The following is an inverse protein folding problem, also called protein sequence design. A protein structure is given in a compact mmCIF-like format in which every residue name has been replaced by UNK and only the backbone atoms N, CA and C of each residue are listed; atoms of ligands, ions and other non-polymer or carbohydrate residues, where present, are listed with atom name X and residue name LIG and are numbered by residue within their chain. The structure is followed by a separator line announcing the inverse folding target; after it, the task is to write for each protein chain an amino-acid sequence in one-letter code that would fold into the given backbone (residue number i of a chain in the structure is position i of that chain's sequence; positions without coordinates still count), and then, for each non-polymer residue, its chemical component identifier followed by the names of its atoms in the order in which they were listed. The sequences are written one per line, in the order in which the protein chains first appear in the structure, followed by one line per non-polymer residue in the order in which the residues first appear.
data_IF_913246942524
#
_entry.id   IF_913246942524
#
_cell.length_a   1.000
_cell.length_b   1.000
_cell.length_c   1.000
_cell.angle_alpha   90.00
_cell.angle_beta   90.00
_cell.angle_gamma   90.00
#
_symmetry.space_group_name_H-M   'P 1'
#
loop_
_entity.id
_entity.type
_entity.pdbx_description
1 polymer ?
#
# COMPACT_ATOMS: atom_id res chain seq x y z
N UNK A 1 0.77 -43.04 -12.86
CA UNK A 1 1.59 -41.51 -12.82
C UNK A 1 2.17 -42.15 -11.36
N UNK A 2 3.62 -41.95 -11.49
CA UNK A 2 4.27 -41.67 -10.46
C UNK A 2 3.98 -40.24 -9.95
N UNK A 3 2.57 -40.25 -8.74
CA UNK A 3 2.82 -39.03 -7.37
C UNK A 3 4.15 -37.92 -7.68
N UNK A 4 5.25 -38.72 -7.32
CA UNK A 4 6.58 -37.93 -7.04
C UNK A 4 6.80 -37.39 -8.41
N UNK A 5 6.79 -37.61 -9.76
CA UNK A 5 7.04 -37.06 -10.52
C UNK A 5 6.02 -35.61 -11.06
N UNK A 6 4.75 -36.38 -11.07
CA UNK A 6 3.94 -35.17 -11.25
C UNK A 6 4.32 -33.65 -10.40
N UNK A 7 4.96 -33.85 -8.86
CA UNK A 7 4.57 -33.29 -8.13
C UNK A 7 6.32 -32.73 -8.13
N UNK A 8 7.02 -33.10 -8.36
CA UNK A 8 8.20 -32.18 -9.36
C UNK A 8 8.18 -31.19 -10.44
N UNK A 9 7.23 -31.86 -11.11
CA UNK A 9 6.66 -31.13 -12.18
C UNK A 9 6.09 -29.74 -12.48
N UNK A 10 4.99 -30.12 -11.34
CA UNK A 10 4.05 -28.81 -10.99
C UNK A 10 5.25 -27.96 -10.49
N UNK A 11 6.20 -28.38 -9.44
CA UNK A 11 7.08 -27.03 -8.75
C UNK A 11 8.12 -26.60 -9.51
N UNK A 12 8.05 -27.25 -10.66
CA UNK A 12 9.09 -26.97 -11.56
C UNK A 12 8.16 -25.82 -12.84
N UNK A 13 7.21 -26.09 -13.16
CA UNK A 13 6.43 -24.76 -13.64
C UNK A 13 6.11 -23.71 -12.77
N UNK A 14 5.59 -23.83 -11.74
CA UNK A 14 5.24 -22.56 -10.62
C UNK A 14 6.52 -21.99 -9.89
N UNK A 15 7.44 -22.53 -9.72
CA UNK A 15 9.22 -21.85 -9.26
C UNK A 15 9.08 -20.44 -10.07
N UNK A 16 9.54 -20.47 -11.25
CA UNK A 16 9.38 -19.17 -12.08
C UNK A 16 7.87 -17.83 -11.77
N UNK A 17 7.06 -18.55 -11.50
CA UNK A 17 6.00 -17.52 -11.18
C UNK A 17 6.05 -17.30 -9.70
N UNK A 18 6.45 -18.07 -8.83
CA UNK A 18 6.35 -17.64 -7.52
C UNK A 18 7.48 -16.20 -7.36
N UNK A 19 8.65 -16.64 -7.91
CA UNK A 19 9.87 -15.29 -8.42
C UNK A 19 9.07 -14.24 -9.06
N UNK A 20 8.17 -14.43 -10.11
CA UNK A 20 7.61 -13.18 -10.71
C UNK A 20 7.12 -12.18 -9.78
N UNK A 21 6.07 -13.17 -8.60
CA UNK A 21 5.42 -12.48 -7.43
C UNK A 21 6.11 -11.86 -6.75
N UNK A 22 7.11 -12.32 -5.93
CA UNK A 22 7.87 -11.98 -5.21
C UNK A 22 8.84 -10.68 -5.65
N UNK A 23 9.06 -10.49 -6.82
CA UNK A 23 9.90 -9.24 -7.49
C UNK A 23 8.73 -7.89 -7.83
N UNK A 24 7.73 -8.48 -8.09
CA UNK A 24 6.36 -7.50 -8.65
C UNK A 24 5.97 -7.24 -7.45
N UNK A 25 5.57 -7.85 -6.24
CA UNK A 25 5.63 -7.32 -5.02
C UNK A 25 6.15 -6.83 -4.27
N UNK A 26 7.52 -6.81 -4.73
CA UNK A 26 8.77 -6.09 -3.69
C UNK A 26 8.91 -4.56 -3.11
N UNK A 27 9.27 -4.49 -1.95
CA UNK A 27 9.42 -3.04 -1.37
C UNK A 27 8.42 -2.74 -0.89
N UNK A 28 7.76 -1.53 -1.14
CA UNK A 28 6.45 -0.83 -0.04
C UNK A 28 5.06 -2.10 -0.60
N UNK A 29 5.22 -2.74 -1.26
CA UNK A 29 4.26 -3.62 -1.86
C UNK A 29 4.29 -5.29 -1.33
N UNK A 30 5.44 -5.18 -0.39
CA UNK A 30 5.66 -7.20 -0.06
C UNK A 30 4.69 -7.53 0.52
N UNK A 31 4.12 -6.82 1.28
CA UNK A 31 2.99 -7.17 2.42
C UNK A 31 1.72 -8.01 1.79
N UNK A 32 1.56 -7.87 0.15
CA UNK A 32 0.35 -8.38 -0.20
C UNK A 32 0.79 -9.77 -0.72
N UNK A 33 1.54 -10.12 -0.98
CA UNK A 33 2.50 -11.45 -1.25
C UNK A 33 2.72 -12.29 -0.06
N UNK A 34 2.62 -11.42 1.39
CA UNK A 34 2.58 -12.50 2.25
C UNK A 34 1.31 -13.21 3.18
N UNK A 35 0.21 -12.19 2.50
CA UNK A 35 -1.10 -12.70 3.25
C UNK A 35 -1.63 -13.68 2.36
N UNK A 36 -1.04 -14.10 1.09
CA UNK A 36 -1.39 -15.17 0.20
C UNK A 36 -1.19 -16.26 0.90
N UNK A 37 -2.83 -17.56 0.74
CA UNK A 37 -2.24 -18.48 1.37
C UNK A 37 -1.52 -19.41 0.25
N UNK A 38 -0.27 -20.37 0.81
CA UNK A 38 0.52 -21.24 -0.03
C UNK A 38 -0.20 -21.55 -1.19
N UNK A 39 -1.65 -22.21 -1.37
CA UNK A 39 -2.21 -22.52 -2.40
C UNK A 39 -2.44 -21.55 -3.35
N UNK A 40 -2.80 -20.48 -2.90
CA UNK A 40 -3.18 -18.65 -3.68
C UNK A 40 -2.12 -18.88 -4.35
N UNK A 41 -0.92 -18.78 -3.64
CA UNK A 41 0.31 -18.04 -4.64
C UNK A 41 1.17 -19.04 -5.27
N UNK A 42 0.44 -20.66 -4.96
CA UNK A 42 0.75 -21.40 -5.77
C UNK A 42 -0.42 -21.70 -7.69
N UNK A 43 -1.18 -21.52 -7.26
CA UNK A 43 -2.29 -21.35 -8.23
C UNK A 43 -2.20 -20.04 -9.05
N UNK A 44 -1.55 -18.84 -8.47
CA UNK A 44 -1.35 -17.24 -9.07
C UNK A 44 -0.11 -17.75 -9.79
N UNK A 45 0.54 -18.48 -9.58
CA UNK A 45 2.56 -18.43 -9.95
C UNK A 45 2.14 -19.51 -11.37
N UNK A 46 1.16 -20.13 -11.47
CA UNK A 46 0.82 -20.93 -12.72
C UNK A 46 1.20 -20.49 -14.19
N UNK A 47 0.52 -19.03 -14.45
CA UNK A 47 0.17 -18.02 -15.41
C UNK A 47 1.47 -17.57 -15.74
N UNK A 48 2.37 -16.99 -14.70
CA UNK A 48 3.49 -15.82 -15.22
C UNK A 48 4.18 -17.51 -15.08
N UNK A 49 4.63 -18.36 -14.45
CA UNK A 49 5.28 -19.44 -14.70
C UNK A 49 5.34 -20.37 -15.93
N UNK A 50 3.97 -20.67 -16.55
CA UNK A 50 3.73 -20.46 -18.13
C UNK A 50 4.51 -19.85 -18.62
N UNK A 51 4.08 -18.86 -18.62
CA UNK A 51 4.34 -17.62 -19.68
C UNK A 51 6.15 -16.87 -19.22
N UNK A 52 6.37 -17.22 -18.64
CA UNK A 52 8.39 -17.31 -18.67
C UNK A 52 8.49 -18.78 -19.04
N UNK A 53 7.82 -19.58 -19.11
CA UNK A 53 8.63 -21.01 -19.91
C UNK A 53 8.28 -20.74 -21.73
N UNK A 54 7.39 -20.03 -21.52
CA UNK A 54 7.19 -20.07 -23.06
C UNK A 54 7.87 -19.05 -23.89
N UNK A 55 8.48 -17.92 -23.22
CA UNK A 55 9.47 -17.05 -23.66
C UNK A 55 10.64 -17.66 -23.79
N UNK A 56 11.26 -18.68 -22.61
CA UNK A 56 12.63 -19.06 -22.61
C UNK A 56 12.41 -20.16 -23.72
N UNK A 57 11.48 -20.88 -23.95
CA UNK A 57 11.63 -21.73 -25.00
C UNK A 57 11.78 -20.96 -26.51
N UNK A 58 11.13 -19.33 -26.53
CA UNK A 58 11.38 -18.76 -28.01
C UNK A 58 13.06 -18.74 -27.94
N UNK A 59 13.11 -18.56 -26.88
CA UNK A 59 15.10 -17.92 -26.87
C UNK A 59 16.12 -19.06 -26.58
N UNK A 60 15.52 -20.49 -26.55
CA UNK A 60 16.42 -21.44 -26.09
C UNK A 60 17.55 -21.92 -27.05
N UNK A 61 16.73 -21.77 -28.63
CA UNK A 61 17.29 -22.37 -29.87
C UNK A 61 18.73 -21.08 -30.03
N UNK A 62 18.66 -20.21 -29.53
CA UNK A 62 19.22 -18.77 -30.01
C UNK A 62 20.67 -19.03 -28.60
N UNK A 63 20.46 -19.74 -27.75
CA UNK A 63 21.39 -20.08 -26.12
C UNK A 63 22.65 -20.97 -26.49
N UNK A 64 23.73 -21.04 -27.49
CA UNK A 64 24.65 -21.84 -27.13
C UNK A 64 24.79 -22.50 -25.90
N UNK A 65 24.68 -22.49 -24.91
CA UNK A 65 24.54 -22.98 -23.60
C UNK A 65 23.46 -23.93 -22.84
N UNK A 66 22.35 -23.84 -24.14
CA UNK A 66 21.46 -24.81 -23.85
C UNK A 66 21.16 -25.64 -25.29
N UNK A 67 20.07 -26.70 -25.20
CA UNK A 67 20.44 -27.43 -26.06
C UNK A 67 18.81 -27.30 -26.39
N UNK A 68 18.45 -27.80 -27.60
CA UNK A 68 17.02 -28.06 -27.76
C UNK A 68 15.94 -28.45 -26.73
N UNK A 69 14.94 -27.99 -26.18
CA UNK A 69 13.77 -28.66 -25.23
C UNK A 69 12.96 -29.65 -26.16
N UNK A 70 13.46 -30.98 -26.13
CA UNK A 70 13.03 -32.17 -26.43
C UNK A 70 11.50 -32.02 -25.62
N UNK A 71 10.42 -32.06 -25.82
CA UNK A 71 8.97 -31.72 -25.11
C UNK A 71 8.83 -33.27 -25.45
N UNK A 72 9.38 -34.41 -26.27
CA UNK A 72 8.52 -35.63 -26.11
C UNK A 72 9.36 -36.22 -25.15
N UNK A 73 10.48 -35.95 -24.07
CA UNK A 73 10.81 -36.80 -23.12
C UNK A 73 9.72 -36.31 -22.07
N UNK A 74 9.24 -34.82 -22.07
CA UNK A 74 8.37 -34.48 -21.20
C UNK A 74 6.91 -35.39 -21.63
N UNK A 75 6.29 -35.48 -22.17
CA UNK A 75 5.19 -35.87 -22.73
C UNK A 75 5.07 -37.64 -22.23
N UNK A 76 6.35 -38.27 -22.80
CA UNK A 76 6.41 -39.89 -22.26
C UNK A 76 6.79 -39.94 -20.64
N UNK A 77 6.83 -39.06 -19.85
CA UNK A 77 7.27 -39.20 -18.26
C UNK A 77 5.88 -38.75 -18.07
N UNK A 78 5.54 -37.62 -18.17
CA UNK A 78 3.83 -37.31 -17.96
C UNK A 78 2.59 -38.52 -18.14
N UNK A 79 2.25 -39.07 -19.50
CA UNK A 79 1.90 -39.78 -19.91
C UNK A 79 1.65 -41.68 -19.25
N UNK A 80 3.42 -41.49 -19.04
CA UNK A 80 3.87 -43.27 -18.74
C UNK A 80 4.35 -43.77 -19.79
N UNK A 81 5.28 -44.34 -19.89
CA UNK A 81 6.20 -44.66 -20.80
C UNK A 81 5.38 -46.07 -21.32
N UNK A 82 5.60 -46.53 -22.42
CA UNK A 82 5.07 -47.57 -23.10
C UNK A 82 5.47 -48.91 -22.89
N UNK A 83 7.02 -48.89 -22.54
CA UNK A 83 7.86 -50.13 -22.89
C UNK A 83 9.04 -50.17 -21.44
N UNK A 84 9.44 -50.85 -20.90
CA UNK A 84 10.87 -50.65 -19.48
C UNK A 84 11.86 -50.01 -20.55
N UNK A 85 12.29 -50.34 -21.90
CA UNK A 85 14.00 -49.98 -21.92
C UNK A 85 13.38 -48.02 -22.51
N UNK A 86 12.63 -47.79 -23.25
CA UNK A 86 12.64 -46.33 -22.93
C UNK A 86 12.11 -45.77 -21.81
N UNK A 87 11.91 -46.28 -21.00
CA UNK A 87 12.03 -45.22 -19.67
C UNK A 87 13.49 -45.53 -19.29
N UNK A 88 14.32 -46.67 -19.04
CA UNK A 88 15.92 -46.79 -18.37
C UNK A 88 16.73 -45.44 -19.66
N UNK A 89 16.33 -45.52 -20.89
CA UNK A 89 16.84 -44.72 -21.69
C UNK A 89 16.47 -43.14 -21.17
N UNK A 90 15.32 -43.05 -21.09
CA UNK A 90 15.22 -41.74 -20.82
C UNK A 90 15.85 -41.18 -19.26
N UNK A 91 16.00 -42.37 -18.57
CA UNK A 91 16.48 -41.35 -17.27
C UNK A 91 18.10 -41.86 -17.47
N UNK A 92 18.51 -42.17 -18.04
CA UNK A 92 20.55 -42.02 -18.85
C UNK A 92 20.16 -40.92 -19.23
N UNK A 93 19.61 -40.18 -20.15
CA UNK A 93 19.45 -38.72 -20.40
C UNK A 93 19.30 -37.94 -19.83
N UNK A 94 18.14 -38.06 -19.39
CA UNK A 94 18.49 -37.30 -17.93
C UNK A 94 19.20 -37.03 -16.78
N UNK A 95 20.13 -37.49 -16.39
CA UNK A 95 21.20 -37.89 -15.72
C UNK A 95 22.79 -37.74 -16.47
N UNK A 96 22.59 -37.42 -17.68
CA UNK A 96 23.94 -36.99 -18.70
C UNK A 96 23.32 -35.65 -18.35
N UNK A 97 22.02 -35.40 -18.62
CA UNK A 97 21.79 -33.52 -18.79
C UNK A 97 21.67 -32.71 -17.34
N UNK A 98 21.64 -33.79 -16.14
CA UNK A 98 21.14 -33.01 -15.22
C UNK A 98 21.85 -31.24 -15.02
N UNK A 99 22.94 -31.05 -15.23
CA UNK A 99 23.31 -29.93 -14.77
C UNK A 99 23.20 -28.55 -16.45
N UNK A 100 22.48 -29.57 -17.31
CA UNK A 100 21.97 -27.97 -18.14
C UNK A 100 20.67 -28.13 -17.52
N UNK A 101 19.56 -28.99 -17.40
CA UNK A 101 18.58 -28.83 -16.37
C UNK A 101 18.40 -27.73 -15.69
N UNK A 102 19.49 -28.13 -14.48
CA UNK A 102 19.32 -27.27 -13.42
C UNK A 102 19.69 -25.68 -13.64
N UNK A 103 20.82 -25.31 -14.49
CA UNK A 103 20.90 -24.21 -15.20
C UNK A 103 19.82 -23.50 -15.91
N UNK A 104 19.23 -24.41 -16.96
CA UNK A 104 18.01 -23.94 -17.80
C UNK A 104 16.64 -23.77 -16.32
N UNK A 105 16.31 -24.43 -15.34
CA UNK A 105 15.46 -24.25 -14.41
C UNK A 105 16.11 -22.36 -13.55
N UNK A 106 17.44 -22.50 -13.32
CA UNK A 106 18.15 -21.57 -12.65
C UNK A 106 17.83 -20.22 -13.39
N UNK A 107 17.99 -20.17 -14.52
CA UNK A 107 17.86 -19.11 -16.03
C UNK A 107 16.70 -18.70 -15.75
N UNK A 108 15.57 -19.56 -16.05
CA UNK A 108 14.20 -19.38 -15.74
C UNK A 108 13.26 -18.70 -14.83
N UNK A 109 14.41 -19.46 -13.48
CA UNK A 109 13.94 -18.18 -12.20
C UNK A 109 14.33 -17.07 -12.50
N UNK A 110 15.49 -16.78 -12.65
CA UNK A 110 16.12 -15.43 -13.00
C UNK A 110 15.14 -14.52 -13.52
N UNK A 111 14.31 -15.05 -15.08
CA UNK A 111 14.15 -14.68 -15.88
C UNK A 111 12.16 -14.09 -15.43
N UNK A 112 12.11 -15.12 -14.58
CA UNK A 112 10.40 -14.78 -13.81
C UNK A 112 10.83 -13.17 -12.46
N UNK A 113 11.96 -13.82 -11.98
CA UNK A 113 12.13 -12.32 -11.40
C UNK A 113 12.19 -10.92 -12.09
N UNK A 114 13.56 -11.42 -13.34
CA UNK A 114 13.22 -9.93 -13.89
C UNK A 114 11.90 -9.58 -14.45
N UNK A 115 10.86 -10.55 -15.21
CA UNK A 115 9.68 -10.09 -15.63
C UNK A 115 9.26 -9.53 -14.28
N UNK A 116 9.01 -10.05 -13.67
CA UNK A 116 8.12 -9.35 -12.20
C UNK A 116 8.37 -7.63 -11.67
N UNK A 117 10.02 -7.54 -11.75
CA UNK A 117 10.41 -6.35 -11.41
C UNK A 117 10.05 -5.68 -12.81
N UNK A 118 10.23 -5.82 -13.70
CA UNK A 118 10.30 -4.92 -14.98
C UNK A 118 8.68 -4.92 -15.34
N UNK A 119 7.45 -5.67 -15.01
CA UNK A 119 5.90 -5.30 -15.32
C UNK A 119 5.86 -4.17 -13.67
N UNK A 120 6.52 -4.41 -12.69
CA UNK A 120 6.18 -3.89 -11.53
C UNK A 120 6.61 -2.35 -12.08
N UNK A 121 7.89 -2.09 -12.62
CA UNK A 121 8.29 -0.87 -12.69
C UNK A 121 7.75 0.06 -14.17
N UNK A 122 7.20 -0.82 -14.74
CA UNK A 122 6.32 0.05 -16.01
C UNK A 122 5.34 0.46 -15.37
N UNK A 123 4.19 -0.71 -15.03
CA UNK A 123 2.72 0.10 -13.77
C UNK A 123 2.95 1.28 -13.37
N UNK A 124 3.90 0.96 -12.43
CA UNK A 124 4.13 2.35 -11.15
C UNK A 124 4.75 3.36 -12.45
N UNK A 125 5.25 3.55 -13.09
CA UNK A 125 6.26 4.90 -14.09
C UNK A 125 4.81 5.23 -15.14
N UNK A 126 4.42 4.20 -15.29
CA UNK A 126 2.82 4.82 -16.01
C UNK A 126 2.01 5.54 -15.57
N UNK A 127 2.03 4.89 -14.12
CA UNK A 127 0.84 5.50 -13.00
C UNK A 127 -0.26 4.31 -13.13
N UNK A 128 0.06 3.37 -13.95
CA UNK A 128 -1.19 2.47 -14.19
C UNK A 128 -2.17 1.85 -13.18
N UNK A 129 -1.41 1.88 -12.03
CA UNK A 129 -2.29 1.66 -10.77
C UNK A 129 -2.72 2.34 -10.06
N UNK A 130 -2.76 3.84 -10.08
CA UNK A 130 -3.92 4.96 -9.82
C UNK A 130 -5.18 5.14 -11.19
N UNK A 131 -4.99 4.41 -12.26
CA UNK A 131 -5.81 4.99 -13.02
C UNK A 131 -6.78 3.75 -13.27
N UNK A 132 -6.19 2.47 -12.80
CA UNK A 132 -6.70 1.13 -13.35
C UNK A 132 -7.21 0.30 -11.91
N UNK A 133 -8.11 0.15 -11.24
CA UNK A 133 -8.54 -0.57 -9.97
C UNK A 133 -8.29 -2.21 -9.80
N UNK A 134 -8.13 -2.51 -10.66
CA UNK A 134 -7.54 -4.44 -10.83
C UNK A 134 -5.79 -3.99 -10.92
N UNK A 135 -5.07 -3.41 -11.18
CA UNK A 135 -3.25 -3.00 -11.08
C UNK A 135 -3.28 -2.51 -9.92
N UNK A 136 -4.30 -1.79 -9.35
CA UNK A 136 -3.92 -1.39 -7.96
C UNK A 136 -3.14 -2.13 -7.05
N UNK A 137 -2.51 -1.65 -6.12
CA UNK A 137 -1.65 -2.25 -4.80
C UNK A 137 -2.94 -2.73 -3.90
N UNK A 138 -2.94 -3.61 -3.07
CA UNK A 138 -4.12 -3.49 -1.97
C UNK A 138 -2.75 -2.57 -0.81
N UNK A 139 -3.16 -1.59 -1.00
CA UNK A 139 -2.20 -0.83 -0.15
C UNK A 139 -3.11 0.70 0.57
N UNK A 140 -4.03 0.59 1.08
CA UNK A 140 -4.70 2.00 0.72
C UNK A 140 -3.88 2.96 1.83
N UNK A 141 -3.60 2.77 3.26
CA UNK A 141 -2.45 3.65 3.40
C UNK A 141 -1.02 4.21 3.05
N UNK A 142 -0.53 3.13 2.02
CA UNK A 142 0.29 4.00 1.20
C UNK A 142 0.31 5.09 -0.08
N UNK A 143 -1.04 4.45 -0.76
CA UNK A 143 -1.58 5.57 -1.70
C UNK A 143 -1.76 7.01 -0.60
N UNK A 144 -2.97 6.59 0.21
CA UNK A 144 -3.49 8.01 1.49
C UNK A 144 -2.09 8.98 1.56
N UNK A 145 -1.24 8.34 2.65
CA UNK A 145 0.00 9.05 2.84
C UNK A 145 1.16 9.34 2.17
N UNK A 146 1.41 9.05 1.06
CA UNK A 146 1.88 9.50 -0.65
C UNK A 146 1.21 10.90 -1.22
N UNK A 147 -0.01 11.23 -1.27
CA UNK A 147 -1.11 11.28 -1.71
C UNK A 147 -1.35 10.87 -3.07
N UNK A 148 -0.78 9.47 -3.67
CA UNK A 148 -0.87 9.33 -4.81
C UNK A 148 -3.20 9.41 -5.00
N UNK A 149 -3.34 9.01 -4.47
CA UNK A 149 -4.84 9.07 -4.06
C UNK A 149 -5.26 10.12 -4.84
N UNK A 150 -5.22 11.14 -4.72
CA UNK A 150 -5.84 12.06 -5.50
C UNK A 150 -5.61 12.33 -7.30
N UNK A 151 -5.14 11.09 -7.49
CA UNK A 151 -4.75 10.97 -9.18
C UNK A 151 -5.45 9.03 -9.41
N UNK A 152 -6.64 8.91 -8.43
CA UNK A 152 -7.82 7.98 -8.48
C UNK A 152 -8.84 8.62 -9.38
N UNK A 153 -9.55 7.85 -10.14
CA UNK A 153 -10.74 8.35 -10.79
C UNK A 153 -11.36 8.95 -10.85
N UNK A 154 -12.05 9.62 -9.23
CA UNK A 154 -12.85 10.07 -8.19
C UNK A 154 -12.14 10.96 -7.43
N UNK A 155 -10.62 11.32 -7.59
CA UNK A 155 -10.02 11.83 -6.51
C UNK A 155 -9.58 13.65 -6.59
N UNK A 156 -10.10 14.43 -8.32
CA UNK A 156 -10.09 15.26 -8.80
C UNK A 156 -11.59 15.95 -8.09
N UNK A 157 -12.57 15.06 -7.87
CA UNK A 157 -14.02 15.60 -7.72
C UNK A 157 -13.64 16.25 -6.05
N UNK A 158 -13.00 15.78 -5.37
CA UNK A 158 -12.65 15.18 -3.88
C UNK A 158 -11.84 16.41 -3.29
N UNK A 159 -10.67 16.40 -4.00
CA UNK A 159 -9.24 16.93 -3.25
C UNK A 159 -9.43 18.18 -4.21
N UNK A 160 -10.15 18.43 -5.45
CA UNK A 160 -10.00 19.94 -6.23
C UNK A 160 -8.70 19.72 -7.30
N UNK A 161 -8.10 19.14 -7.68
CA UNK A 161 -6.53 18.50 -8.43
C UNK A 161 -6.60 17.37 -8.38
N UNK A 162 -5.87 16.80 -9.54
CA UNK A 162 -5.74 15.49 -9.95
C UNK A 162 -4.16 15.50 -10.27
N UNK A 163 -3.43 15.90 -10.09
CA UNK A 163 -2.00 15.84 -10.18
C UNK A 163 -1.17 15.63 -8.59
N UNK A 164 -0.73 14.27 -8.33
CA UNK A 164 0.09 14.04 -7.04
C UNK A 164 1.51 14.98 -7.09
N UNK A 165 1.88 15.67 -8.16
CA UNK A 165 3.32 15.71 -8.13
C UNK A 165 3.18 17.34 -7.75
N UNK A 166 2.04 17.46 -7.79
CA UNK A 166 1.70 19.16 -7.20
C UNK A 166 1.81 19.27 -5.75
N UNK A 167 1.56 18.28 -4.95
CA UNK A 167 1.92 18.44 -3.72
C UNK A 167 3.10 18.22 -2.45
N UNK A 168 3.81 19.13 -1.67
CA UNK A 168 4.63 19.32 -1.12
C UNK A 168 5.19 18.78 -0.11
N UNK A 169 4.00 18.55 0.74
CA UNK A 169 3.92 18.03 1.89
C UNK A 169 2.79 17.83 2.41
N UNK A 170 2.46 16.28 3.19
CA UNK A 170 1.48 16.05 3.34
C UNK A 170 1.56 16.16 5.25
N UNK A 171 0.54 16.84 5.32
CA UNK A 171 0.06 17.20 7.18
C UNK A 171 -0.86 16.47 7.90
N UNK A 172 -0.31 15.95 8.69
CA UNK A 172 -1.26 15.07 9.43
C UNK A 172 -1.55 15.42 11.26
N UNK A 173 -2.59 15.23 11.59
CA UNK A 173 -3.41 15.65 12.76
C UNK A 173 -3.95 14.41 13.68
N UNK A 174 -3.07 14.26 14.27
CA UNK A 174 -3.09 12.74 15.35
C UNK A 174 -3.57 13.38 16.58
N UNK A 175 -4.89 12.70 16.66
CA UNK A 175 -5.66 12.82 17.77
C UNK A 175 -4.60 11.20 18.91
N UNK A 176 -4.65 11.23 20.19
CA UNK A 176 -3.90 10.06 20.95
C UNK A 176 -4.46 10.37 22.25
N UNK A 177 -4.58 8.95 22.73
CA UNK A 177 -4.66 9.06 24.14
C UNK A 177 -3.06 9.15 25.27
N UNK A 178 -2.85 9.64 25.93
CA UNK A 178 -2.04 9.71 27.32
C UNK A 178 -2.48 9.52 28.62
N UNK A 179 -2.08 9.46 29.33
CA UNK A 179 -2.05 9.49 30.93
C UNK A 179 -2.08 10.57 31.00
N UNK A 180 -3.04 11.51 30.96
CA UNK A 180 -3.39 12.84 31.40
C UNK A 180 -4.69 13.39 30.59
N UNK A 181 -4.76 12.86 29.54
CA UNK A 181 -5.79 13.32 28.62
C UNK A 181 -5.66 13.11 27.22
N UNK A 182 -6.67 13.63 26.37
CA UNK A 182 -6.61 13.66 24.67
C UNK A 182 -4.95 14.62 24.35
N UNK A 183 -4.38 14.32 23.44
CA UNK A 183 -3.47 15.29 23.04
C UNK A 183 -3.08 14.91 21.47
N UNK A 184 -3.39 16.21 20.50
CA UNK A 184 -3.53 16.50 19.57
C UNK A 184 -1.73 16.46 18.97
N UNK A 185 -1.35 15.81 18.24
CA UNK A 185 -0.18 16.19 17.50
C UNK A 185 -0.38 16.43 15.76
N UNK A 186 0.35 17.68 15.64
CA UNK A 186 0.00 18.42 14.60
C UNK A 186 1.21 18.19 13.93
N UNK A 187 1.81 17.88 12.50
CA UNK A 187 3.00 18.18 11.54
C UNK A 187 3.30 17.14 10.68
N UNK A 188 4.20 17.84 9.88
CA UNK A 188 4.76 16.96 8.39
C UNK A 188 4.87 15.71 8.44
N UNK A 189 4.60 15.04 7.56
CA UNK A 189 4.97 13.49 7.39
C UNK A 189 5.86 13.46 6.82
N UNK A 190 7.13 12.36 7.61
CA UNK A 190 7.80 12.12 7.06
C UNK A 190 8.00 10.66 6.45
N UNK A 191 8.09 10.05 7.10
CA UNK A 191 7.48 9.01 6.85
C UNK A 191 7.05 7.95 7.80
N UNK A 192 6.52 6.34 7.33
CA UNK A 192 5.50 5.54 7.67
C UNK A 192 5.91 3.85 7.60
N UNK A 193 5.74 3.01 8.81
CA UNK A 193 6.33 2.04 8.40
C UNK A 193 4.73 1.12 8.66
N UNK A 194 4.67 -0.32 7.84
CA UNK A 194 3.34 -0.52 7.82
C UNK A 194 3.40 -2.07 8.38
N UNK A 195 2.50 -2.46 8.93
CA UNK A 195 2.52 -3.76 9.51
C UNK A 195 2.68 -5.25 8.33
N UNK A 196 2.39 -6.08 8.65
CA UNK A 196 2.52 -7.48 7.62
C UNK A 196 1.07 -7.58 6.94
N UNK A 197 0.44 -7.09 7.51
CA UNK A 197 -0.97 -6.93 6.73
C UNK A 197 -1.21 -6.24 5.74
N UNK A 198 -0.36 -4.78 5.85
CA UNK A 198 -0.32 -3.24 4.90
C UNK A 198 -1.44 -2.88 5.68
N UNK A 199 -1.64 -2.94 6.92
CA UNK A 199 -2.18 -1.84 8.52
C UNK A 199 -1.10 -0.98 8.23
N UNK A 200 -1.67 0.40 9.09
CA UNK A 200 -0.13 1.31 9.45
C UNK A 200 0.21 0.38 10.30
N UNK A 201 1.40 1.04 10.78
CA UNK A 201 1.95 0.19 12.11
C UNK A 201 2.75 1.90 12.69
N UNK A 202 3.05 2.64 12.50
CA UNK A 202 3.57 3.87 12.99
C UNK A 202 3.60 4.84 12.09
N UNK A 203 3.82 6.22 11.92
CA UNK A 203 4.06 7.10 11.77
C UNK A 203 5.18 7.91 12.17
N UNK A 204 5.95 8.26 11.48
CA UNK A 204 7.42 9.70 11.47
C UNK A 204 6.70 10.93 11.33
N UNK A 205 6.57 12.08 11.84
CA UNK A 205 6.33 13.11 12.05
C UNK A 205 7.59 14.05 11.73
N UNK A 206 7.75 15.38 11.49
CA UNK A 206 8.69 16.45 11.79
C UNK A 206 7.97 17.86 12.00
N UNK A 207 8.82 18.67 12.44
CA UNK A 207 8.08 19.83 12.93
C UNK A 207 6.73 19.55 13.73
N UNK A 208 6.71 18.69 14.48
CA UNK A 208 5.70 18.12 15.56
C UNK A 208 5.50 18.85 16.23
N UNK A 209 4.05 19.52 16.96
CA UNK A 209 3.50 20.68 17.62
C UNK A 209 2.65 19.78 18.63
N UNK A 210 2.26 19.49 19.81
CA UNK A 210 0.69 19.16 20.63
C UNK A 210 0.20 19.75 21.19
N UNK A 211 -1.06 19.77 21.39
CA UNK A 211 -1.96 20.24 22.40
C UNK A 211 -2.92 19.49 22.94
N UNK A 212 -2.86 19.64 24.20
CA UNK A 212 -3.93 19.11 25.22
C UNK A 212 -5.32 19.73 24.81
N UNK A 213 -6.16 18.17 24.81
CA UNK A 213 -7.35 18.54 24.67
C UNK A 213 -8.18 18.80 25.93
N UNK A 214 -8.74 19.51 26.45
CA UNK A 214 -9.14 19.74 27.75
C UNK A 214 -10.72 19.36 27.00
N UNK A 215 -11.47 18.45 27.79
CA UNK A 215 -12.58 17.53 27.34
C UNK A 215 -13.22 19.01 28.85
N UNK A 216 -14.10 19.70 28.53
CA UNK A 216 -14.93 20.00 29.52
C UNK A 216 -16.04 19.42 29.75
N UNK A 217 -15.25 19.85 31.30
CA UNK A 217 -16.40 18.79 31.90
C UNK A 217 -17.85 18.67 32.36
N UNK A 218 -18.83 19.40 31.23
CA UNK A 218 -20.15 20.23 31.12
C UNK A 218 -20.69 19.56 30.44
N UNK A 219 -21.36 17.81 30.16
CA UNK A 219 -21.77 17.16 29.77
C UNK A 219 -22.76 16.34 30.70
N UNK A 220 -22.57 16.07 31.87
CA UNK A 220 -22.95 15.02 32.60
C UNK A 220 -23.44 15.20 33.71
N UNK A 221 -24.72 16.64 34.14
CA UNK A 221 -25.32 16.62 34.71
C UNK A 221 -26.61 17.26 34.21
N UNK A 222 -27.65 17.12 34.64
CA UNK A 222 -29.20 17.69 33.83
C UNK A 222 -29.78 16.70 33.05
N UNK A 223 -29.90 16.08 32.67
CA UNK A 223 -31.37 15.24 32.18
C UNK A 223 -31.83 13.89 33.14
N UNK A 224 -32.02 14.12 34.38
CA UNK A 224 -33.22 13.31 34.98
C UNK A 224 -34.46 14.26 34.87
N UNK A 225 -35.39 14.58 33.97
CA UNK A 225 -36.58 14.60 34.16
C UNK A 225 -37.51 14.12 33.24
N UNK A 226 -38.66 13.51 34.18
CA UNK A 226 -39.65 12.58 33.35
C UNK A 226 -40.60 13.21 32.72
N UNK A 227 -41.17 12.73 31.50
CA UNK A 227 -41.97 13.34 30.49
C UNK A 227 -43.09 13.30 30.96
N UNK A 228 -43.64 14.62 31.53
CA UNK A 228 -44.93 14.81 31.45
C UNK A 228 -45.14 15.71 31.71
N UNK A 229 -45.63 17.41 30.85
CA UNK A 229 -46.71 17.94 30.90
C UNK A 229 -46.49 18.86 29.85
N UNK A 230 -46.89 18.91 28.72
CA UNK A 230 -46.86 19.93 27.56
C UNK A 230 -48.08 20.39 27.77
N UNK A 231 -48.15 21.76 28.65
CA UNK A 231 -49.32 22.83 28.31
C UNK A 231 -49.02 24.15 28.71
N UNK A 232 -48.97 24.93 27.92
CA UNK A 232 -48.76 26.44 28.01
C UNK A 232 -47.47 27.15 28.29
N UNK A 233 -46.82 28.13 27.37
CA UNK A 233 -46.56 29.46 27.80
C UNK A 233 -46.57 30.43 26.00
N UNK A 234 -47.66 31.36 25.90
CA UNK A 234 -47.37 32.48 25.43
C UNK A 234 -46.69 33.41 26.18
N UNK A 235 -46.30 34.82 26.09
CA UNK A 235 -46.14 35.91 26.13
C UNK A 235 -45.30 36.11 27.77
N UNK A 236 -44.10 36.84 27.53
CA UNK A 236 -43.99 38.20 28.44
C UNK A 236 -43.01 37.78 29.09
N UNK A 237 -41.42 39.32 28.86
CA UNK A 237 -40.89 40.19 29.97
C UNK A 237 -40.07 39.86 30.66
N UNK A 238 -38.51 40.07 30.13
CA UNK A 238 -37.46 41.07 31.36
C UNK A 238 -37.47 40.57 32.45
N UNK A 239 -36.46 40.48 32.79
CA UNK A 239 -35.55 41.80 33.74
C UNK A 239 -33.85 40.63 33.84
N UNK A 240 -33.05 42.14 33.75
CA UNK A 240 -31.50 42.03 34.37
C UNK A 240 -30.70 40.60 34.46
N UNK A 241 -29.38 40.80 33.88
CA UNK A 241 -28.35 40.98 34.23
C UNK A 241 -28.21 40.81 35.72
N UNK A 242 -27.30 40.04 35.89
CA UNK A 242 -25.87 39.72 36.42
C UNK A 242 -25.56 38.39 36.49
N UNK A 243 -24.57 38.00 36.45
CA UNK A 243 -23.54 36.92 36.63
C UNK A 243 -24.19 35.57 35.20
N UNK A 244 -23.37 35.83 34.12
CA UNK A 244 -22.56 34.07 33.60
C UNK A 244 -21.47 34.90 32.89
N UNK A 245 -20.52 35.92 33.88
CA UNK A 245 -19.02 36.12 33.47
C UNK A 245 -18.22 35.08 33.86
N UNK A 246 -18.39 33.86 33.64
CA UNK A 246 -17.25 32.56 33.36
C UNK A 246 -17.38 33.06 31.80
N UNK A 247 -16.54 34.22 31.29
CA UNK A 247 -14.92 33.47 31.48
C UNK A 247 -14.97 32.86 30.99
N UNK A 248 -15.38 32.38 29.81
CA UNK A 248 -14.40 31.76 28.87
C UNK A 248 -13.05 32.75 28.74
N UNK A 249 -11.88 32.29 29.52
CA UNK A 249 -10.88 32.48 29.52
C UNK A 249 -10.63 31.70 28.25
N UNK A 250 -10.05 32.75 27.28
CA UNK A 250 -9.58 32.19 26.57
C UNK A 250 -8.24 31.44 27.08
N UNK A 251 -8.41 29.86 26.74
CA UNK A 251 -7.72 29.22 26.93
C UNK A 251 -7.29 28.78 25.55
N UNK A 252 -6.45 29.97 25.00
CA UNK A 252 -4.97 29.50 24.32
C UNK A 252 -4.17 28.70 24.79
N UNK A 253 -4.67 27.48 24.39
CA UNK A 253 -3.85 26.57 24.19
C UNK A 253 -3.06 26.18 23.13
N UNK A 254 -2.17 27.04 23.32
CA UNK A 254 -1.23 26.90 22.06
C UNK A 254 -0.47 26.16 22.04
N UNK A 255 -0.32 25.86 20.70
CA UNK A 255 0.65 24.32 20.16
C UNK A 255 1.98 24.81 20.76
N UNK A 256 2.33 23.48 21.61
CA UNK A 256 3.75 23.09 22.21
C UNK A 256 4.57 22.67 21.13
N UNK A 257 5.59 23.44 20.83
CA UNK A 257 6.84 22.58 20.25
C UNK A 257 7.22 21.47 20.88
N UNK A 258 7.67 20.41 20.17
CA UNK A 258 7.88 19.15 21.03
C UNK A 258 9.69 19.50 20.36
N UNK A 259 10.26 19.03 21.43
CA UNK A 259 11.71 19.36 21.83
C UNK A 259 12.00 17.92 20.41
N UNK A 260 13.14 18.17 19.34
CA UNK A 260 13.29 16.99 18.41
C UNK A 260 13.67 17.52 17.09
N UNK A 261 13.78 16.52 16.55
CA UNK A 261 13.76 16.98 15.01
C UNK A 261 12.33 15.97 14.37
N UNK A 262 12.33 14.39 14.90
CA UNK A 262 11.21 13.95 14.94
C UNK A 262 10.40 13.33 15.75
N UNK A 263 9.36 13.25 15.60
CA UNK A 263 8.25 11.73 16.10
C UNK A 263 7.72 11.21 15.86
N UNK A 264 7.74 10.13 16.85
CA UNK A 264 7.40 9.12 16.11
C UNK A 264 6.43 8.36 16.90
N UNK A 265 4.90 7.96 16.14
CA UNK A 265 3.71 7.75 16.85
C UNK A 265 2.98 6.34 16.90
N UNK A 266 3.24 5.04 17.65
CA UNK A 266 2.32 4.22 17.31
C UNK A 266 0.80 4.38 16.34
N UNK A 267 0.45 3.42 15.40
CA UNK A 267 -0.87 3.51 15.23
C UNK A 267 -1.73 3.39 16.35
N UNK A 268 -1.35 2.08 17.10
CA UNK A 268 -2.07 1.51 18.19
C UNK A 268 -2.23 3.14 19.36
N UNK A 269 -1.89 3.87 19.31
CA UNK A 269 -2.19 4.98 20.12
C UNK A 269 -3.02 6.12 19.34
N UNK A 270 -2.98 5.82 17.82
CA UNK A 270 -4.00 6.81 17.71
C UNK A 270 -5.53 6.37 17.50
N UNK A 271 -6.10 7.64 18.09
CA UNK A 271 -7.65 7.79 18.21
C UNK A 271 -8.60 7.72 16.97
N UNK A 272 -7.80 9.07 16.33
CA UNK A 272 -8.04 9.58 15.16
C UNK A 272 -7.09 10.67 14.00
N UNK A 273 -7.04 10.44 12.54
CA UNK A 273 -6.06 11.16 12.24
C UNK A 273 -6.97 11.82 11.53
N UNK A 274 -6.48 13.12 10.80
CA UNK A 274 -6.36 14.12 9.54
C UNK A 274 -5.30 13.97 8.62
N UNK A 275 -5.64 13.98 7.74
CA UNK A 275 -4.46 14.02 6.17
C UNK A 275 -5.08 15.35 5.65
N UNK A 276 -4.25 16.49 5.68
CA UNK A 276 -3.93 17.24 4.25
C UNK A 276 -2.89 17.04 3.59
N UNK A 277 -3.51 17.34 1.95
CA UNK A 277 -2.14 18.18 1.32
C UNK A 277 -2.03 19.07 0.81
N UNK A 278 -0.77 19.93 1.31
CA UNK A 278 -0.53 21.25 0.83
C UNK A 278 0.08 21.10 -0.80
N UNK A 279 -0.65 22.04 -1.60
CA UNK A 279 -0.19 21.94 -3.22
C UNK A 279 0.66 23.30 -3.33
N UNK A 280 1.26 23.51 -4.20
CA UNK A 280 1.83 24.43 -4.43
C UNK A 280 1.40 25.06 -6.02
N UNK A 281 0.64 25.90 -5.74
CA UNK A 281 0.08 26.90 -6.99
C UNK A 281 1.20 27.08 -7.83
N UNK A 282 1.75 26.17 -9.06
CA UNK A 282 2.10 26.68 -10.27
C UNK A 282 0.63 27.70 -11.23
N UNK A 283 0.45 28.81 -10.53
CA UNK A 283 0.10 30.25 -11.54
C UNK A 283 0.61 29.84 -13.37
N UNK A 284 -0.03 29.11 -13.69
CA UNK A 284 -0.86 28.84 -15.09
C UNK A 284 -0.79 30.57 -15.71
N UNK A 285 0.49 30.76 -15.71
CA UNK A 285 1.21 32.33 -16.37
C UNK A 285 0.50 32.37 -17.66
N UNK A 286 -0.41 33.21 -17.76
CA UNK A 286 -0.92 34.13 -18.95
C UNK A 286 0.00 34.99 -18.37
N UNK A 287 1.31 35.08 -19.28
CA UNK A 287 1.94 36.50 -19.36
C UNK A 287 0.84 37.75 -19.73
N UNK A 288 1.13 38.09 -18.00
CA UNK A 288 1.27 39.56 -17.78
C UNK A 288 1.83 39.74 -16.53
N UNK A 289 2.28 40.38 -15.70
CA UNK A 289 2.39 41.07 -14.27
C UNK A 289 3.41 39.97 -13.48
N UNK A 290 4.44 40.71 -13.09
CA UNK A 290 5.53 39.67 -12.31
C UNK A 290 5.02 39.39 -11.04
N UNK A 291 4.25 38.19 -10.44
CA UNK A 291 3.94 38.14 -8.98
C UNK A 291 4.92 37.11 -8.13
N UNK A 292 5.57 37.03 -7.42
CA UNK A 292 6.68 36.35 -6.81
C UNK A 292 5.08 34.89 -6.35
N UNK A 293 6.01 33.96 -6.48
CA UNK A 293 5.03 32.59 -5.93
C UNK A 293 5.80 32.62 -4.48
N UNK A 294 4.48 32.85 -4.04
CA UNK A 294 4.53 32.37 -2.67
C UNK A 294 3.06 31.42 -1.63
N UNK A 295 2.03 30.96 -3.11
CA UNK A 295 0.95 30.71 -2.41
C UNK A 295 0.66 29.13 -2.13
N UNK A 296 1.24 28.60 -0.98
CA UNK A 296 0.76 27.31 -1.06
C UNK A 296 -0.93 27.42 -0.48
N UNK A 297 -1.59 26.29 -0.58
CA UNK A 297 -2.97 26.24 -0.18
C UNK A 297 -3.15 25.28 0.09
N UNK A 298 -3.92 24.58 1.56
CA UNK A 298 -3.91 23.92 2.57
C UNK A 298 -5.44 22.94 1.35
N UNK A 299 -5.70 21.43 1.39
CA UNK A 299 -6.71 21.18 0.41
C UNK A 299 -7.32 19.47 1.35
#
# INVERSE_FOLDING_TARGET
MNFLFATVLVLLIVAPGLTFFRAYYSGSFSHRYGRLTISDQIFRSIVPGITAQAIAILFVNECPLLDSVDLRILGMLLIGPKDDATVKESFQVIEASLGRVITYHLLLILLGALLGWRARSFIRRKKFDRRLNWLRYDNKWFYLLKGEVVEFKDGEDIFGFSDASLIRFVIVDILTKVEGGNVIYTGALYDFDLEQDGGLKTLHIRAAQRKFVKIAASLSKDSETTPDTLQNMEEQESVDVVSESLQAEELESEYQEIPGKLLTIPYSQIINMNISYYVVETEVTNTTNGVEPSDIREV
#
